data_IF_044312924119
#
_entry.id   IF_044312924119
#
_cell.length_a   1.000
_cell.length_b   1.000
_cell.length_c   1.000
_cell.angle_alpha   90.00
_cell.angle_beta   90.00
_cell.angle_gamma   90.00
#
_symmetry.space_group_name_H-M   'P 1'
#
loop_
_entity.id
_entity.type
_entity.pdbx_description
1 polymer ?
#
# COMPACT_ATOMS: atom_id res chain seq x y z
N UNK A 1 14.90 5.09 -3.91
CA UNK A 1 13.56 5.29 -3.42
C UNK A 1 13.07 5.75 -2.64
N UNK A 2 11.79 6.00 -3.82
CA UNK A 2 11.12 6.95 -3.92
C UNK A 2 10.15 6.70 -3.94
N UNK A 3 8.69 6.90 -3.94
CA UNK A 3 7.14 6.32 -4.31
C UNK A 3 6.92 6.18 -5.62
N UNK A 4 7.49 6.12 -6.26
CA UNK A 4 7.83 5.31 -7.84
C UNK A 4 8.16 4.35 -7.42
N UNK A 5 9.09 3.94 -6.85
CA UNK A 5 9.70 2.93 -7.35
C UNK A 5 9.18 1.62 -6.16
N UNK A 6 8.48 1.99 -5.46
CA UNK A 6 7.32 1.15 -4.68
C UNK A 6 6.12 0.94 -5.63
N UNK A 7 5.52 2.29 -5.98
CA UNK A 7 4.07 2.19 -6.83
C UNK A 7 4.50 0.81 -7.77
N UNK A 8 5.28 1.26 -8.84
CA UNK A 8 6.28 0.26 -9.70
C UNK A 8 6.07 -0.91 -9.50
N UNK A 9 6.06 -1.84 -8.28
CA UNK A 9 5.54 -3.09 -7.61
C UNK A 9 4.57 -3.39 -7.59
N UNK A 10 3.47 -2.46 -7.05
CA UNK A 10 2.33 -2.69 -7.24
C UNK A 10 2.05 -3.20 -8.41
N UNK A 11 0.69 -4.70 -8.31
CA UNK A 11 -0.01 -4.84 -9.32
C UNK A 11 -0.71 -3.90 -10.09
N UNK A 12 -0.89 -3.81 -11.57
CA UNK A 12 -1.52 -3.17 -12.36
C UNK A 12 -3.46 -3.42 -12.03
N UNK A 13 -4.08 -2.56 -11.30
CA UNK A 13 -5.17 -2.69 -11.04
C UNK A 13 -6.38 -1.39 -12.33
N UNK A 14 -7.66 -1.69 -12.02
CA UNK A 14 -8.64 -0.79 -12.64
C UNK A 14 -8.54 0.72 -12.37
N UNK A 15 -7.75 0.95 -11.35
CA UNK A 15 -7.45 2.21 -11.03
C UNK A 15 -6.17 2.54 -12.40
N UNK A 16 -5.29 1.94 -12.76
CA UNK A 16 -4.25 2.31 -13.44
C UNK A 16 -5.34 2.31 -15.22
N UNK A 17 -6.08 1.92 -15.21
CA UNK A 17 -6.99 1.79 -16.70
C UNK A 17 -7.69 3.22 -16.55
N UNK A 18 -8.46 3.09 -15.46
CA UNK A 18 -9.51 4.55 -15.48
C UNK A 18 -8.96 5.94 -14.96
N UNK A 19 -7.69 5.87 -14.62
CA UNK A 19 -6.96 7.28 -13.91
C UNK A 19 -7.60 7.37 -12.20
N UNK A 20 -8.44 6.29 -11.74
CA UNK A 20 -8.58 6.71 -10.05
C UNK A 20 -7.93 6.29 -9.38
N UNK A 21 -8.16 6.58 -7.74
CA UNK A 21 -7.56 5.43 -6.65
C UNK A 21 -8.56 5.23 -6.12
N UNK A 22 -8.93 4.02 -6.09
CA UNK A 22 -9.68 3.06 -5.45
C UNK A 22 -9.56 2.98 -4.05
N UNK A 23 -8.73 3.72 -3.77
CA UNK A 23 -7.77 3.21 -2.10
C UNK A 23 -7.74 1.34 -1.89
N UNK A 24 -7.61 0.76 -2.82
CA UNK A 24 -7.78 -0.90 -2.68
C UNK A 24 -6.34 -0.93 -2.71
N UNK A 25 -5.72 -0.69 -3.32
CA UNK A 25 -4.29 -1.19 -4.02
C UNK A 25 -3.03 0.21 -3.40
N UNK A 26 -2.70 0.91 -2.08
CA UNK A 26 -1.91 1.69 -2.20
C UNK A 26 -1.60 1.82 -0.68
N UNK A 27 -0.52 2.73 -1.09
CA UNK A 27 0.08 3.13 1.14
C UNK A 27 0.06 4.02 0.55
N UNK A 28 -0.05 4.98 2.31
CA UNK A 28 -0.12 6.11 2.69
C UNK A 28 0.37 5.90 4.40
N UNK A 29 1.06 7.09 4.51
CA UNK A 29 1.97 7.44 5.47
C UNK A 29 0.69 8.04 6.46
N UNK A 30 0.99 7.39 7.99
CA UNK A 30 0.64 8.02 8.68
C UNK A 30 1.17 7.78 10.23
N UNK A 31 0.70 8.23 11.23
CA UNK A 31 1.22 9.14 12.43
C UNK A 31 0.53 9.18 13.04
N UNK A 32 -0.30 10.31 13.75
CA UNK A 32 -1.10 10.71 14.52
C UNK A 32 -2.79 10.06 14.11
N UNK A 33 -2.67 10.15 12.86
CA UNK A 33 -4.18 9.73 12.21
C UNK A 33 -3.46 8.78 11.18
N UNK A 34 -4.83 8.46 10.26
CA UNK A 34 -4.81 7.45 8.89
C UNK A 34 -4.19 7.92 7.57
N UNK A 35 -4.33 9.15 7.30
CA UNK A 35 -3.63 10.20 6.13
C UNK A 35 -2.60 11.47 6.36
N UNK A 36 -1.76 11.01 6.34
CA UNK A 36 -0.59 12.10 6.60
C UNK A 36 0.26 13.18 6.03
N UNK A 37 -0.18 12.68 4.76
CA UNK A 37 0.28 13.37 3.47
C UNK A 37 1.15 13.14 2.26
N UNK A 38 1.58 12.12 2.60
CA UNK A 38 2.34 10.98 1.50
C UNK A 38 1.57 9.78 1.04
N UNK A 39 1.07 9.62 -0.29
CA UNK A 39 0.47 8.50 -0.93
C UNK A 39 1.38 8.00 -2.00
N UNK A 40 1.63 6.49 -1.92
CA UNK A 40 2.33 6.13 -2.95
C UNK A 40 1.06 4.75 -4.03
N UNK A 41 0.69 5.34 -4.42
CA UNK A 41 -0.56 5.01 -6.08
C UNK A 41 0.67 4.79 -7.12
N UNK A 42 0.06 3.76 -8.01
CA UNK A 42 0.38 3.85 -9.54
C UNK A 42 -0.06 4.96 -10.43
N UNK A 43 -1.36 5.43 -10.25
CA UNK A 43 -2.22 6.65 -10.63
C UNK A 43 -1.60 7.49 -10.27
N UNK A 44 -0.26 7.55 -9.32
CA UNK A 44 0.07 9.29 -8.98
C UNK A 44 1.61 9.36 -8.99
N UNK A 45 2.33 7.91 -8.26
CA UNK A 45 3.41 8.42 -7.82
C UNK A 45 4.56 8.21 -8.86
N UNK A 46 3.80 6.97 -10.30
CA UNK A 46 5.09 7.08 -11.09
C UNK A 46 5.14 7.98 -12.17
N UNK A 47 4.36 9.43 -12.17
CA UNK A 47 4.39 10.99 -12.12
C UNK A 47 4.90 11.81 -11.65
N UNK A 48 4.92 11.61 -10.64
CA UNK A 48 4.80 12.24 -9.29
C UNK A 48 5.87 12.03 -7.75
N UNK A 49 6.90 11.40 -8.31
CA UNK A 49 7.61 10.43 -7.11
C UNK A 49 7.64 11.90 -5.87
N UNK A 50 8.18 11.16 -4.48
CA UNK A 50 8.57 11.51 -3.47
C UNK A 50 9.42 10.90 -2.77
N UNK A 51 10.18 11.62 -2.10
CA UNK A 51 11.61 10.76 -1.61
C UNK A 51 11.10 9.71 -0.24
N UNK A 52 11.61 8.86 -0.23
CA UNK A 52 11.80 7.80 1.02
C UNK A 52 12.76 8.15 2.21
N UNK A 53 12.81 8.49 3.07
CA UNK A 53 13.50 8.71 4.32
C UNK A 53 13.10 7.77 5.83
N UNK A 54 14.61 7.47 6.29
CA UNK A 54 14.19 6.76 7.58
C UNK A 54 13.52 7.28 8.75
N UNK A 55 12.18 7.21 9.58
CA UNK A 55 11.34 7.38 10.67
C UNK A 55 10.28 7.70 10.03
N UNK A 56 10.59 7.27 8.37
CA UNK A 56 9.02 7.98 7.69
C UNK A 56 7.95 6.46 8.07
N UNK A 57 6.56 6.43 8.86
CA UNK A 57 5.58 5.21 8.46
C UNK A 57 4.41 5.01 7.98
N UNK A 58 4.45 4.17 7.34
CA UNK A 58 3.27 3.85 6.08
C UNK A 58 2.65 2.70 6.49
N UNK A 59 1.44 2.60 6.25
CA UNK A 59 0.42 1.89 6.02
C UNK A 59 0.60 1.11 4.16
N UNK A 60 0.54 0.17 4.56
CA UNK A 60 0.67 -0.75 2.90
C UNK A 60 -0.65 -1.53 2.84
N UNK A 61 -1.46 -1.22 1.97
CA UNK A 61 -2.38 -2.08 1.42
C UNK A 61 -2.76 -2.58 0.12
N UNK A 62 -3.30 -3.94 0.13
CA UNK A 62 -3.38 -4.77 -0.79
C UNK A 62 -5.02 -5.42 -0.78
N UNK A 63 -5.75 -5.47 -2.03
CA UNK A 63 -7.19 -5.95 -2.33
C UNK A 63 -6.96 -7.35 -3.07
N UNK A 64 -7.82 -7.86 -2.66
CA UNK A 64 -7.91 -9.40 -3.97
C UNK A 64 -10.01 -9.47 -3.60
N UNK A 65 -10.38 -9.12 -5.01
CA UNK A 65 -11.45 -9.11 -5.32
C UNK A 65 -11.98 -8.94 -7.24
N UNK A 66 -13.05 -9.39 -7.49
CA UNK A 66 -13.46 -8.94 -8.96
C UNK A 66 -14.96 -8.99 -8.73
N UNK A 67 -15.53 -9.19 -9.56
CA UNK A 67 -17.31 -8.55 -10.02
C UNK A 67 -17.63 -9.82 -9.83
N UNK A 68 -19.30 -10.11 -9.31
CA UNK A 68 -19.53 -11.12 -8.88
C UNK A 68 -19.18 -12.21 -7.83
N UNK A 69 -18.01 -11.19 -6.91
CA UNK A 69 -17.76 -12.20 -5.80
C UNK A 69 -18.87 -11.67 -4.61
N UNK A 70 -18.93 -12.55 -3.96
CA UNK A 70 -20.37 -12.21 -2.43
C UNK A 70 -19.31 -11.31 -1.37
N UNK A 71 -18.16 -12.36 -1.25
CA UNK A 71 -16.90 -11.30 -0.37
C UNK A 71 -15.79 -10.98 -0.81
N UNK A 72 -14.79 -10.05 -0.51
CA UNK A 72 -13.54 -10.07 -0.71
C UNK A 72 -12.62 -9.88 0.08
N UNK A 73 -11.39 -9.46 0.12
CA UNK A 73 -10.37 -9.62 1.34
C UNK A 73 -9.44 -8.14 0.82
N UNK A 74 -9.62 -7.47 2.10
CA UNK A 74 -8.48 -6.34 2.08
C UNK A 74 -7.50 -6.55 2.77
N UNK A 75 -6.10 -6.67 2.81
CA UNK A 75 -4.77 -6.69 3.93
C UNK A 75 -4.35 -5.49 3.94
N UNK A 76 -3.34 -5.46 5.30
CA UNK A 76 -2.92 -4.11 5.78
C UNK A 76 -1.80 -4.26 6.20
N UNK A 77 -0.84 -4.08 6.09
CA UNK A 77 0.67 -4.31 6.79
C UNK A 77 1.42 -2.95 7.01
N UNK A 78 1.78 -2.54 8.52
CA UNK A 78 2.32 -1.20 8.78
C UNK A 78 3.67 -1.34 8.62
N UNK A 79 4.70 -0.44 8.41
CA UNK A 79 6.02 -0.55 8.07
C UNK A 79 6.71 0.72 8.95
N UNK A 80 7.77 0.86 9.61
CA UNK A 80 8.46 1.75 9.73
C UNK A 80 9.69 1.98 8.54
N UNK A 81 10.38 2.90 8.18
CA UNK A 81 11.57 2.92 7.45
C UNK A 81 12.50 3.10 8.19
N UNK A 82 13.70 2.45 8.45
CA UNK A 82 14.80 2.06 8.87
C UNK A 82 16.34 2.98 8.18
N UNK A 83 17.08 2.81 8.58
CA UNK A 83 18.72 3.39 7.79
C UNK A 83 18.94 2.37 7.01
N UNK A 84 18.90 0.89 7.21
CA UNK A 84 19.16 -0.26 6.77
C UNK A 84 17.87 -0.91 5.28
N UNK A 85 16.62 0.11 5.54
CA UNK A 85 15.64 -0.46 4.88
C UNK A 85 14.48 -0.39 5.49
N UNK A 86 13.21 -1.61 6.05
CA UNK A 86 11.73 -1.08 6.30
C UNK A 86 11.86 -2.40 7.32
N UNK A 87 10.96 -2.01 8.98
CA UNK A 87 10.54 -2.86 9.57
C UNK A 87 8.92 -3.11 9.22
N UNK A 88 8.11 -4.25 9.22
CA UNK A 88 6.93 -4.39 9.88
C UNK A 88 6.84 -4.25 11.49
N UNK A 89 5.56 -3.80 11.71
CA UNK A 89 5.09 -3.51 13.11
C UNK A 89 3.37 -3.66 13.20
N UNK A 90 2.97 -4.24 12.39
CA UNK A 90 1.93 -5.30 12.51
C UNK A 90 2.04 -6.16 13.06
N UNK A 91 1.37 -6.86 14.26
CA UNK A 91 2.06 -8.20 14.62
C UNK A 91 0.81 -9.46 14.72
N UNK A 92 0.01 -9.23 14.33
CA UNK A 92 -0.99 -10.07 14.24
C UNK A 92 -0.88 -10.56 12.38
N UNK A 93 -0.87 -12.36 12.60
CA UNK A 93 -0.70 -13.09 11.72
C UNK A 93 -1.71 -13.08 10.52
N UNK A 94 -1.17 -13.18 9.38
CA UNK A 94 -2.18 -13.15 8.53
C UNK A 94 -2.54 -14.58 8.68
N UNK A 95 -4.17 -15.07 7.93
CA UNK A 95 -4.86 -16.58 8.16
C UNK A 95 -4.40 -17.31 6.94
N UNK A 96 -3.39 -18.66 7.45
CA UNK A 96 -2.87 -19.56 6.66
C UNK A 96 -4.22 -20.76 6.16
N UNK A 97 -4.88 -20.39 7.29
CA UNK A 97 -6.44 -21.17 7.46
C UNK A 97 -7.71 -21.16 6.32
N UNK A 98 -7.22 -20.06 5.30
CA UNK A 98 -8.45 -20.20 4.16
C UNK A 98 -8.41 -21.25 2.63
N UNK A 99 -7.05 -21.57 3.12
CA UNK A 99 -6.93 -22.62 1.76
C UNK A 99 -7.41 -24.14 1.43
N UNK A 100 -8.17 -23.98 2.66
CA UNK A 100 -8.97 -25.41 2.18
C UNK A 100 -10.02 -25.49 1.12
#
# INVERSE_FOLDING_TARGET
NTTADVAAKFPVYDDDKYGSVSLQQFAHSIGLSLYEGMWVSRAYSLDYPAEIKPNMYFAIETFAGHPKLEQTVRLEENIVITEDGNAITTLVEHPDYWWD
#
